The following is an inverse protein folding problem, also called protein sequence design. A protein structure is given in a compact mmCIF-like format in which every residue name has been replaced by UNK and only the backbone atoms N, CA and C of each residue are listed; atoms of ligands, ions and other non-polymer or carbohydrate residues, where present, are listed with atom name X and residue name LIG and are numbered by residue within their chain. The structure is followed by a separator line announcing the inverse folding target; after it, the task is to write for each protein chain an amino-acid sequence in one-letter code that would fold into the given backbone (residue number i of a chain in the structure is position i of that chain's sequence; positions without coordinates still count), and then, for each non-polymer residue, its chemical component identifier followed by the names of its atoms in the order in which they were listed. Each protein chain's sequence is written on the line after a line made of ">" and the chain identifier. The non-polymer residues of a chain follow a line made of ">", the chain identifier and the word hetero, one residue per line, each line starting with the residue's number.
data_IF_013488567020
#
_entry.id   IF_013488567020
#
_cell.length_a   1.000
_cell.length_b   1.000
_cell.length_c   1.000
_cell.angle_alpha   90.00
_cell.angle_beta   90.00
_cell.angle_gamma   90.00
#
_symmetry.space_group_name_H-M   'P 1'
#
loop_
_entity.id
_entity.type
_entity.pdbx_description
1 polymer ?
#
# COMPACT_ATOMS: atom_id res chain seq x y z
N UNK A 1 3.60 -21.36 26.25
CA UNK A 1 2.50 -20.49 25.73
C UNK A 1 1.27 -20.00 25.81
N UNK A 2 0.34 -18.78 25.61
CA UNK A 2 -0.78 -19.07 25.85
C UNK A 2 -1.98 -19.30 24.85
N UNK A 3 -1.20 -19.11 23.46
CA UNK A 3 -1.70 -20.31 22.25
C UNK A 3 -0.98 -21.30 21.96
N UNK A 4 -1.52 -22.64 21.17
CA UNK A 4 -0.86 -23.18 20.36
C UNK A 4 -0.83 -23.28 18.90
N UNK A 5 -0.07 -22.19 18.80
CA UNK A 5 -0.38 -22.07 17.14
C UNK A 5 1.28 -21.92 16.86
N UNK A 6 1.52 -22.49 15.48
CA UNK A 6 2.72 -22.46 14.76
C UNK A 6 3.05 -20.79 14.35
N UNK A 7 4.16 -20.45 14.48
CA UNK A 7 4.76 -19.23 14.01
C UNK A 7 4.01 -18.16 13.19
N UNK A 8 3.86 -18.89 12.11
CA UNK A 8 3.43 -18.83 10.70
C UNK A 8 1.74 -18.18 10.65
N UNK A 9 1.20 -18.92 11.88
CA UNK A 9 -0.21 -18.78 12.12
C UNK A 9 -0.52 -18.00 12.50
N UNK A 10 -0.05 -17.37 13.64
CA UNK A 10 0.57 -16.20 14.19
C UNK A 10 0.18 -14.91 13.50
N UNK A 11 1.66 -14.95 12.42
CA UNK A 11 1.69 -13.72 11.75
C UNK A 11 0.11 -13.60 10.90
N UNK A 12 0.13 -14.65 10.07
CA UNK A 12 -0.96 -15.05 9.54
C UNK A 12 -2.67 -14.03 10.19
N UNK A 13 -2.99 -14.38 11.13
CA UNK A 13 -3.90 -13.96 11.83
C UNK A 13 -3.79 -12.18 12.36
N UNK A 14 -2.19 -11.89 12.49
CA UNK A 14 -2.93 -10.53 13.24
C UNK A 14 -2.63 -9.92 11.62
N UNK A 15 -2.00 -10.17 10.11
CA UNK A 15 -1.91 -9.59 9.02
C UNK A 15 -3.44 -9.62 8.59
N UNK A 16 -4.00 -10.41 8.97
CA UNK A 16 -5.46 -10.73 8.28
C UNK A 16 -6.68 -9.61 9.60
N UNK A 17 -6.37 -9.88 10.61
CA UNK A 17 -6.69 -8.70 11.71
C UNK A 17 -6.56 -7.20 11.40
N UNK A 18 -5.91 -6.90 11.08
CA UNK A 18 -5.17 -5.42 10.73
C UNK A 18 -5.64 -5.25 9.46
N UNK A 19 -5.66 -6.31 8.13
CA UNK A 19 -6.07 -5.87 6.79
C UNK A 19 -7.76 -5.74 6.67
N UNK A 20 -8.62 -6.43 7.91
CA UNK A 20 -9.94 -6.95 7.90
C UNK A 20 -10.21 -5.20 8.24
N UNK A 21 -10.06 -4.80 9.90
CA UNK A 21 -9.91 -3.43 10.11
C UNK A 21 -9.77 -2.15 9.12
N UNK A 22 -8.48 -2.21 8.66
CA UNK A 22 -8.43 -1.24 7.59
C UNK A 22 -9.61 -1.66 6.18
N UNK A 23 -9.74 -2.06 5.69
CA UNK A 23 -10.53 -2.23 4.91
C UNK A 23 -12.24 -2.21 5.41
N UNK A 24 -12.63 -2.45 6.62
CA UNK A 24 -13.73 -1.82 6.92
C UNK A 24 -13.63 -0.20 7.10
N UNK A 25 -12.65 0.54 7.54
CA UNK A 25 -12.32 2.32 7.52
C UNK A 25 -12.21 2.25 5.98
N UNK A 26 -11.83 1.88 5.87
CA UNK A 26 -11.79 2.47 3.75
C UNK A 26 -13.56 2.27 3.17
N UNK A 27 -14.16 1.51 3.37
CA UNK A 27 -15.35 1.19 2.96
C UNK A 27 -16.41 2.67 3.74
N UNK A 28 -15.90 3.05 4.66
CA UNK A 28 -16.74 4.38 5.53
C UNK A 28 -16.36 5.23 4.73
N UNK A 29 -14.67 5.43 3.80
CA UNK A 29 -14.42 6.37 2.70
C UNK A 29 -15.19 6.07 1.49
N UNK A 30 -15.78 5.50 1.07
CA UNK A 30 -16.05 4.49 -0.09
C UNK A 30 -15.15 4.35 -1.07
N UNK A 31 -13.67 3.41 -0.41
CA UNK A 31 -12.92 3.04 -0.91
C UNK A 31 -12.59 1.65 -1.11
N UNK A 32 -11.67 1.17 -1.35
CA UNK A 32 -10.63 -0.38 -1.84
C UNK A 32 -9.46 -0.58 -1.15
N UNK A 33 -8.87 -1.21 -0.91
CA UNK A 33 -7.54 -1.66 -0.72
C UNK A 33 -7.17 -1.67 -1.65
N UNK A 34 -7.79 -2.14 -2.89
CA UNK A 34 -6.78 -2.09 -4.33
C UNK A 34 -6.63 -0.40 -4.66
N UNK A 35 -7.74 0.33 -4.51
CA UNK A 35 -7.47 1.75 -4.53
C UNK A 35 -7.10 2.48 -3.87
N UNK A 36 -6.76 2.04 -2.58
CA UNK A 36 -5.69 2.54 -1.74
C UNK A 36 -3.94 2.47 -2.16
N UNK A 37 -4.18 1.28 -2.35
CA UNK A 37 -2.57 0.73 -3.27
C UNK A 37 -2.62 1.40 -4.56
N UNK A 38 -3.47 2.13 -5.58
CA UNK A 38 -2.96 3.24 -6.33
C UNK A 38 -2.76 4.58 -6.31
N UNK A 39 -3.53 5.02 -5.20
CA UNK A 39 -3.24 6.11 -4.48
C UNK A 39 -1.95 6.05 -3.93
N UNK A 40 -1.71 5.38 -3.08
CA UNK A 40 0.02 5.24 -2.85
C UNK A 40 1.14 5.23 -3.76
N UNK A 41 0.89 3.88 -4.34
CA UNK A 41 1.68 4.53 -5.70
C UNK A 41 2.02 5.30 -6.73
N UNK A 42 0.89 6.34 -7.27
CA UNK A 42 0.65 7.54 -7.38
C UNK A 42 1.35 8.46 -6.72
N UNK A 43 1.24 8.30 -5.45
CA UNK A 43 2.03 9.58 -4.22
C UNK A 43 3.51 9.28 -4.48
N UNK A 44 3.86 7.81 -4.44
CA UNK A 44 5.09 7.62 -4.47
C UNK A 44 6.22 7.86 -5.60
N UNK A 45 5.40 8.11 -7.01
CA UNK A 45 6.02 8.07 -8.02
C UNK A 45 5.60 9.74 -8.56
N UNK A 46 5.21 10.22 -7.53
CA UNK A 46 5.17 12.02 -7.68
C UNK A 46 6.47 12.58 -6.88
N UNK A 47 6.53 11.87 -5.33
CA UNK A 47 7.94 12.53 -4.90
C UNK A 47 9.08 11.68 -4.84
N UNK A 48 9.26 11.24 -6.06
CA UNK A 48 10.27 10.06 -6.55
C UNK A 48 10.85 11.23 -8.02
N UNK A 49 9.82 12.52 -8.33
CA UNK A 49 10.47 13.59 -8.91
C UNK A 49 9.94 13.54 -10.54
N UNK A 50 8.90 12.41 -10.36
CA UNK A 50 8.37 11.88 -11.58
C UNK A 50 7.41 13.62 -12.46
N UNK A 51 7.86 13.79 -13.78
CA UNK A 51 7.65 15.32 -14.26
C UNK A 51 6.35 15.00 -14.81
N UNK A 52 5.54 14.15 -15.12
CA UNK A 52 4.19 13.30 -14.99
C UNK A 52 3.88 11.49 -14.67
N UNK A 53 2.81 11.59 -14.36
CA UNK A 53 2.45 10.17 -14.09
C UNK A 53 1.81 9.53 -14.94
N UNK A 54 2.28 8.40 -15.87
CA UNK A 54 0.72 8.59 -16.74
C UNK A 54 0.34 6.81 -16.33
N UNK A 55 -0.82 6.25 -16.91
CA UNK A 55 -1.67 4.94 -16.35
C UNK A 55 -0.43 3.92 -16.51
N UNK A 56 0.42 3.81 -17.66
CA UNK A 56 1.02 2.64 -17.83
C UNK A 56 2.33 2.84 -16.54
N UNK A 57 2.62 3.80 -15.72
CA UNK A 57 3.42 3.67 -14.96
C UNK A 57 2.99 3.25 -13.54
N UNK A 58 1.68 3.30 -13.37
CA UNK A 58 0.86 3.22 -12.07
C UNK A 58 0.79 1.37 -12.50
N UNK A 59 0.53 1.22 -14.01
CA UNK A 59 0.08 -0.53 -14.07
C UNK A 59 1.52 -1.18 -13.60
N UNK A 60 2.72 -0.80 -14.31
CA UNK A 60 4.03 -1.56 -13.75
C UNK A 60 4.41 -1.46 -12.29
N UNK A 61 3.72 -0.30 -11.82
CA UNK A 61 3.97 -0.17 -10.27
C UNK A 61 3.31 -1.35 -9.37
N UNK A 62 1.96 -1.01 -9.71
CA UNK A 62 1.05 -1.62 -8.95
C UNK A 62 1.07 -3.33 -9.45
N UNK A 63 1.73 -3.68 -10.67
CA UNK A 63 1.40 -4.93 -11.04
C UNK A 63 -0.13 -5.44 -11.60
N UNK A 64 -0.86 -3.87 -11.81
CA UNK A 64 -2.79 -4.04 -12.12
C UNK A 64 -2.49 -3.97 -13.83
N UNK A 65 -3.31 -5.04 -14.47
CA UNK A 65 -3.12 -5.25 -16.09
C UNK A 65 -4.20 -3.82 -16.23
N UNK A 66 -3.93 -3.06 -17.57
CA UNK A 66 -4.32 -2.05 -18.66
C UNK A 66 -6.06 -1.98 -18.47
N UNK A 67 -7.25 -2.94 -18.44
CA UNK A 67 -8.54 -2.87 -18.19
C UNK A 67 -8.67 -2.22 -17.06
N UNK A 68 -8.11 -3.16 -15.70
CA UNK A 68 -8.59 -2.77 -14.32
C UNK A 68 -8.00 -1.52 -14.00
N UNK A 69 -6.44 -1.09 -14.07
CA UNK A 69 -6.18 0.25 -13.99
C UNK A 69 -7.39 1.13 -14.50
N UNK A 70 -7.51 1.04 -15.57
CA UNK A 70 -8.58 2.20 -16.27
C UNK A 70 -9.90 2.36 -15.26
N UNK A 71 -10.27 0.94 -15.39
CA UNK A 71 -11.69 0.97 -14.22
C UNK A 71 -11.39 1.59 -12.78
N UNK A 72 -10.25 1.42 -12.24
CA UNK A 72 -9.46 2.16 -10.94
C UNK A 72 -9.88 3.19 -10.87
N UNK A 73 -8.95 4.11 -12.09
CA UNK A 73 -8.74 5.42 -12.05
C UNK A 73 -10.12 6.13 -12.60
N UNK A 74 -10.87 5.41 -12.91
CA UNK A 74 -11.93 6.26 -13.37
C UNK A 74 -13.11 6.35 -12.30
N UNK A 75 -12.95 5.14 -11.39
CA UNK A 75 -13.80 5.24 -9.72
C UNK A 75 -12.82 6.27 -8.96
N UNK A 76 -11.60 6.01 -8.83
CA UNK A 76 -11.26 7.50 -8.18
C UNK A 76 -11.04 8.39 -8.58
N UNK A 77 -11.34 8.94 -10.22
CA UNK A 77 -11.29 10.47 -10.58
C UNK A 77 -12.47 10.98 -10.39
N UNK A 78 -13.98 9.78 -10.61
CA UNK A 78 -15.40 10.04 -9.88
C UNK A 78 -15.11 10.31 -8.56
N UNK A 79 -14.92 10.21 -7.75
CA UNK A 79 -14.64 9.95 -6.14
C UNK A 79 -14.08 11.12 -5.90
N UNK A 80 -13.15 12.00 -6.90
CA UNK A 80 -12.39 13.27 -6.44
C UNK A 80 -10.87 12.95 -6.06
N UNK A 81 -10.15 11.36 -5.80
CA UNK A 81 -8.76 11.67 -5.62
C UNK A 81 -7.98 12.01 -6.06
N UNK A 82 -8.12 11.52 -7.58
CA UNK A 82 -7.08 11.76 -8.49
C UNK A 82 -7.92 12.83 -9.86
N UNK A 83 -6.78 13.41 -10.51
CA UNK A 83 -7.60 14.06 -11.77
C UNK A 83 -6.61 13.62 -12.83
N UNK A 84 -7.27 13.76 -14.11
CA UNK A 84 -6.46 13.09 -15.34
C UNK A 84 -7.06 14.06 -16.51
N UNK A 85 -5.88 14.49 -16.81
CA UNK A 85 -5.29 15.86 -17.81
C UNK A 85 -4.85 15.32 -18.61
N UNK A 86 -4.93 16.10 -19.72
CA UNK A 86 -4.05 15.98 -20.43
C UNK A 86 -2.00 16.19 -20.93
N UNK A 87 -1.56 15.31 -21.01
CA UNK A 87 0.15 15.82 -21.11
C UNK A 87 0.42 16.96 -21.53
N UNK A 88 1.18 17.94 -21.24
CA UNK A 88 2.04 18.90 -21.28
C UNK A 88 3.03 18.19 -22.71
N UNK A 89 3.79 17.25 -22.45
CA UNK A 89 4.49 16.36 -23.16
C UNK A 89 4.25 16.12 -24.82
N UNK A 90 3.48 15.18 -24.11
CA UNK A 90 2.66 14.69 -25.19
C UNK A 90 1.19 14.39 -25.22
N UNK A 91 0.37 15.06 -25.92
CA UNK A 91 -1.19 14.95 -26.15
C UNK A 91 -1.86 13.33 -26.48
N UNK A 92 -1.05 12.61 -26.90
CA UNK A 92 -1.67 11.17 -26.56
C UNK A 92 -1.60 10.62 -25.08
N UNK A 93 -0.97 10.82 -24.42
CA UNK A 93 -1.11 10.50 -23.03
C UNK A 93 -1.85 11.22 -22.25
N UNK A 94 -2.50 10.59 -20.69
CA UNK A 94 -3.10 11.65 -19.93
C UNK A 94 -2.02 11.23 -19.25
N UNK A 95 -1.98 12.51 -18.55
CA UNK A 95 -1.28 12.34 -16.51
C UNK A 95 -1.90 12.35 -15.35
N UNK A 96 -2.14 11.77 -14.89
CA UNK A 96 -2.67 11.02 -13.46
C UNK A 96 -1.77 12.28 -12.35
N UNK A 97 -2.66 12.81 -11.32
CA UNK A 97 -2.36 13.54 -10.73
C UNK A 97 -3.17 13.53 -9.21
N UNK A 98 -2.70 13.00 -8.26
CA UNK A 98 -3.31 12.96 -6.79
C UNK A 98 -3.78 14.70 -6.47
N UNK A 99 -4.86 14.44 -5.60
CA UNK A 99 -5.77 16.29 -5.59
C UNK A 99 -5.61 16.24 -3.99
N UNK A 100 -5.79 17.22 -3.56
CA UNK A 100 -6.19 17.93 -2.22
C UNK A 100 -6.30 16.90 -1.36
N UNK A 101 -7.76 15.88 -1.61
CA UNK A 101 -8.16 14.96 -0.93
C UNK A 101 -7.90 13.90 -0.84
N UNK A 102 -6.68 13.03 -1.64
CA UNK A 102 -6.30 12.34 -1.62
C UNK A 102 -4.87 13.01 -0.55
N UNK A 103 -4.59 13.87 -0.13
CA UNK A 103 -3.54 14.03 0.38
C UNK A 103 -3.72 14.04 2.07
N UNK A 104 -5.15 14.68 2.42
CA UNK A 104 -6.01 14.22 3.41
C UNK A 104 -6.11 12.83 3.95
N UNK A 105 -6.56 12.18 3.01
CA UNK A 105 -6.70 10.80 2.75
C UNK A 105 -5.44 10.52 3.42
N UNK A 106 -4.16 10.45 3.26
CA UNK A 106 -2.89 10.09 3.51
C UNK A 106 -2.65 10.56 5.72
N UNK A 107 -3.04 11.72 5.49
CA UNK A 107 -3.36 11.84 6.92
C UNK A 107 -4.33 10.90 7.87
N UNK A 108 -5.63 10.79 7.24
CA UNK A 108 -6.28 10.17 7.74
C UNK A 108 -6.06 8.54 8.15
N UNK A 109 -4.89 8.12 6.86
CA UNK A 109 -4.66 6.50 7.08
C UNK A 109 -3.69 6.66 8.33
N UNK A 110 -3.21 7.49 8.60
CA UNK A 110 -1.94 6.80 9.59
C UNK A 110 -2.67 7.32 10.74
N UNK A 111 -3.77 7.96 11.34
CA UNK A 111 -4.36 8.31 12.40
C UNK A 111 -5.28 6.60 12.28
N UNK A 112 -5.43 5.89 11.11
CA UNK A 112 -6.84 4.93 11.26
C UNK A 112 -5.17 3.50 11.62
N UNK A 113 -4.03 3.92 11.38
CA UNK A 113 -2.88 2.59 10.90
C UNK A 113 -3.01 2.66 12.65
N UNK A 114 -2.65 3.68 13.52
CA UNK A 114 -1.88 3.87 14.82
C UNK A 114 -3.53 3.36 15.56
N UNK A 115 -4.77 3.70 15.26
CA UNK A 115 -5.80 2.94 16.23
C UNK A 115 -5.99 1.74 16.04
N UNK A 116 -5.42 1.12 14.89
CA UNK A 116 -5.54 -0.77 14.83
C UNK A 116 -4.41 -0.76 15.61
N UNK A 117 -3.66 -0.23 16.00
CA UNK A 117 -2.06 -0.78 15.93
C UNK A 117 -2.11 -0.55 17.94
N UNK A 118 -2.94 0.46 18.34
CA UNK A 118 -2.91 0.65 20.01
C UNK A 118 -4.07 -0.69 20.39
N UNK A 119 -5.06 -0.81 19.19
CA UNK A 119 -6.11 -1.71 19.60
C UNK A 119 -5.47 -3.09 19.70
N UNK A 120 -4.51 -3.75 18.60
CA UNK A 120 -3.81 -4.98 18.73
C UNK A 120 -2.86 -4.96 19.54
N UNK A 121 -1.95 -3.88 20.49
CA UNK A 121 -1.43 -3.72 21.35
C UNK A 121 -1.38 -3.64 22.75
N UNK A 122 -3.07 -3.54 22.71
CA UNK A 122 -3.58 -3.34 23.98
C UNK A 122 -2.85 -3.94 25.29
N UNK A 123 -2.63 -3.73 26.29
CA UNK A 123 -1.73 -4.20 27.19
C UNK A 123 -0.37 -4.58 27.08
N UNK A 124 0.37 -4.25 25.96
CA UNK A 124 1.70 -4.00 25.91
C UNK A 124 2.38 -2.20 26.49
N UNK A 125 3.04 -2.64 27.40
CA UNK A 125 3.95 -1.76 27.33
C UNK A 125 4.70 -0.68 26.47
N UNK A 126 5.23 0.46 26.67
CA UNK A 126 5.59 1.39 25.67
C UNK A 126 6.87 1.02 25.34
N UNK A 127 7.68 0.21 26.53
CA UNK A 127 8.73 -0.03 26.09
C UNK A 127 8.96 -1.68 25.36
N UNK A 128 7.63 -2.46 25.47
CA UNK A 128 7.42 -3.53 24.42
C UNK A 128 7.30 -3.36 22.94
N UNK A 129 6.43 -1.98 22.89
CA UNK A 129 6.38 -1.91 21.72
C UNK A 129 7.44 -1.20 20.85
N UNK A 130 7.99 -0.16 21.43
CA UNK A 130 9.49 -0.12 21.11
C UNK A 130 10.46 -1.12 20.47
N UNK A 131 10.60 -2.03 21.51
CA UNK A 131 11.44 -3.39 21.28
C UNK A 131 10.82 -4.32 20.29
N UNK A 132 9.56 -4.34 19.93
CA UNK A 132 8.36 -5.07 18.89
C UNK A 132 8.68 -4.59 17.48
N UNK A 133 8.66 -3.03 17.54
CA UNK A 133 9.57 -2.24 15.83
C UNK A 133 10.48 -2.80 16.03
N UNK A 134 11.75 -2.43 17.01
CA UNK A 134 12.91 -2.37 16.38
C UNK A 134 13.28 -4.34 15.76
N UNK A 135 12.23 -5.49 16.50
CA UNK A 135 12.56 -6.86 15.97
C UNK A 135 11.33 -6.81 14.60
N UNK A 136 10.48 -5.98 14.73
CA UNK A 136 10.00 -6.15 12.96
C UNK A 136 10.76 -5.53 11.82
N UNK A 137 11.74 -4.19 12.38
CA UNK A 137 12.16 -4.18 11.05
C UNK A 137 13.41 -4.75 10.89
N UNK A 138 14.29 -5.70 11.57
CA UNK A 138 15.11 -6.69 11.57
C UNK A 138 14.58 -7.77 10.33
N UNK A 139 13.05 -8.16 11.21
CA UNK A 139 12.85 -9.14 10.54
C UNK A 139 12.07 -9.00 8.86
N UNK A 140 12.12 -7.93 9.12
CA UNK A 140 11.13 -6.94 7.39
C UNK A 140 12.54 -7.20 6.18
N UNK A 141 13.67 -6.59 7.18
CA UNK A 141 15.03 -6.21 6.43
C UNK A 141 15.44 -7.61 6.10
N UNK A 142 15.57 -8.59 6.70
CA UNK A 142 15.86 -10.46 6.29
C UNK A 142 14.60 -10.78 5.13
N UNK A 143 13.63 -10.53 5.17
CA UNK A 143 12.57 -10.40 4.39
C UNK A 143 12.86 -10.46 2.69
N UNK A 144 13.12 -9.01 2.55
CA UNK A 144 13.42 -7.84 1.80
C UNK A 144 14.61 -8.34 1.30
N UNK A 145 15.66 -8.94 2.07
CA UNK A 145 16.93 -9.67 1.08
C UNK A 145 16.85 -11.22 1.08
N UNK A 146 16.10 -11.84 1.27
CA UNK A 146 15.69 -13.19 0.93
C UNK A 146 14.75 -12.84 -0.40
N UNK A 147 14.07 -12.03 -0.49
CA UNK A 147 13.15 -11.77 -1.81
C UNK A 147 14.08 -11.09 -3.11
N UNK A 148 15.42 -10.24 -2.77
CA UNK A 148 16.20 -9.91 -3.39
C UNK A 148 17.24 -11.15 -4.06
N UNK A 149 17.94 -11.79 -3.19
CA UNK A 149 18.43 -13.19 -3.55
C UNK A 149 17.25 -14.48 -4.62
N UNK A 150 16.26 -14.49 -4.08
CA UNK A 150 15.49 -15.53 -4.91
C UNK A 150 15.18 -14.92 -6.70
N UNK A 151 15.37 -13.66 -6.78
CA UNK A 151 14.77 -13.41 -7.91
C UNK A 151 16.10 -13.46 -8.80
N UNK A 152 17.34 -13.49 -8.15
CA UNK A 152 18.59 -13.84 -9.28
C UNK A 152 18.37 -15.15 -10.17
N UNK A 153 18.13 -16.33 -9.58
CA UNK A 153 18.13 -17.80 -10.28
C UNK A 153 17.12 -18.07 -11.32
N UNK A 154 15.83 -17.20 -10.89
CA UNK A 154 14.90 -17.95 -12.22
C UNK A 154 13.62 -17.90 -11.82
N UNK A 155 12.72 -16.83 -11.26
CA UNK A 155 11.52 -16.11 -11.34
C UNK A 155 11.50 -14.63 -11.37
N UNK A 156 11.64 -13.93 -12.49
CA UNK A 156 11.35 -12.20 -12.21
C UNK A 156 9.82 -11.97 -12.27
N UNK A 157 8.91 -13.06 -12.24
CA UNK A 157 8.07 -12.65 -12.20
C UNK A 157 7.04 -13.03 -10.52
N UNK A 158 7.30 -13.30 -9.98
CA UNK A 158 7.19 -13.97 -8.49
C UNK A 158 7.09 -13.24 -7.56
N UNK A 159 8.69 -12.73 -7.71
CA UNK A 159 9.55 -11.82 -6.66
C UNK A 159 8.94 -10.53 -6.06
N UNK A 160 8.27 -9.71 -7.70
CA UNK A 160 7.45 -8.10 -7.77
C UNK A 160 6.39 -8.06 -7.07
N UNK A 161 5.78 -8.92 -6.37
CA UNK A 161 4.53 -9.34 -6.03
C UNK A 161 4.28 -8.40 -4.70
N UNK A 162 5.45 -8.19 -3.91
CA UNK A 162 4.96 -7.18 -2.44
C UNK A 162 6.22 -5.91 -2.53
N UNK A 163 6.00 -4.94 -3.45
CA UNK A 163 7.27 -3.97 -2.66
C UNK A 163 5.46 -3.23 -1.95
N UNK A 164 6.04 -3.11 -0.43
CA UNK A 164 5.42 -2.05 -0.01
C UNK A 164 4.16 -2.10 0.49
N UNK A 165 3.77 -2.54 1.96
CA UNK A 165 2.77 -1.95 2.97
C UNK A 165 2.82 -0.39 3.07
#
# INVERSE_FOLDING_TARGET
>A
MKYDLPYGMRFSILGRTFKRQLDERLLEKDLTGVQLGVLKELERLEASGAAEVNQRDLEKASHVTHPTMTEILKRLERKGFVCCCQSSHDRRHKCISSTEKSRQLRQELSCMDEAILEELSRGLSRQQLETLWEILDVMLDNAFQTCKKGCDENDQKTCRKHPGI
#
